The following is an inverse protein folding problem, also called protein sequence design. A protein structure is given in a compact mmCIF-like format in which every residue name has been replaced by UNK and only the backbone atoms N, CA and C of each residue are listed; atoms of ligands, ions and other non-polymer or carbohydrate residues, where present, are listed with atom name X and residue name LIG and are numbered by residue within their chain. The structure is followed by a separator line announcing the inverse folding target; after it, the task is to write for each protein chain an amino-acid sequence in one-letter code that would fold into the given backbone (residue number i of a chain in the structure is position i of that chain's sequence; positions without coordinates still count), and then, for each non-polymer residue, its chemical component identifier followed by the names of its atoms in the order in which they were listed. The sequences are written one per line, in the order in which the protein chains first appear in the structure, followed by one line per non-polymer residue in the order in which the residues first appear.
data_IF_639874028340
#
_entry.id   IF_639874028340
#
_cell.length_a   1.000
_cell.length_b   1.000
_cell.length_c   1.000
_cell.angle_alpha   90.00
_cell.angle_beta   90.00
_cell.angle_gamma   90.00
#
_symmetry.space_group_name_H-M   'P 1'
#
loop_
_entity.id
_entity.type
_entity.pdbx_description
1 polymer ?
#
# COMPACT_ATOMS: atom_id res chain seq x y z
N UNK A 1 -15.75 1.15 -11.92
CA UNK A 1 -14.60 1.74 -10.92
C UNK A 1 -14.01 0.74 -9.97
N UNK A 2 -12.93 0.86 -9.76
CA UNK A 2 -11.89 0.16 -9.07
C UNK A 2 -12.19 0.85 -7.74
N UNK A 3 -12.79 -0.30 -6.68
CA UNK A 3 -13.01 -0.15 -5.43
C UNK A 3 -11.61 0.39 -5.20
N UNK A 4 -11.69 1.66 -4.07
CA UNK A 4 -10.74 2.50 -3.48
C UNK A 4 -10.13 1.61 -1.97
N UNK A 5 -8.40 1.06 -2.74
CA UNK A 5 -7.85 0.15 -1.72
C UNK A 5 -7.63 0.88 -0.29
N UNK A 6 -6.94 0.20 0.70
CA UNK A 6 -6.49 0.35 1.57
C UNK A 6 -5.28 1.51 1.56
N UNK A 7 -4.02 0.97 0.55
CA UNK A 7 -2.98 1.51 -0.18
C UNK A 7 -3.91 2.77 -0.39
N UNK A 8 -4.29 3.06 -1.02
CA UNK A 8 -4.87 4.15 -1.78
C UNK A 8 -4.84 5.07 -1.08
N UNK A 9 -5.63 5.03 0.10
CA UNK A 9 -6.26 5.83 1.30
C UNK A 9 -5.25 6.42 1.70
N UNK A 10 -4.17 5.18 2.35
CA UNK A 10 -3.24 5.07 3.16
C UNK A 10 -1.98 6.55 2.19
N UNK A 11 -1.24 6.09 1.08
CA UNK A 11 -0.77 6.91 -0.05
C UNK A 11 -1.50 8.53 -0.09
N UNK A 12 -2.93 8.88 0.07
CA UNK A 12 -3.71 9.66 -0.13
C UNK A 12 -3.58 10.79 0.94
N UNK A 13 -3.64 9.99 2.41
CA UNK A 13 -3.40 10.29 3.93
C UNK A 13 -2.46 11.01 3.47
N UNK A 14 -1.46 10.54 3.46
CA UNK A 14 0.09 10.87 3.41
C UNK A 14 0.29 12.36 2.67
N UNK A 15 -0.15 12.25 1.44
CA UNK A 15 -0.04 13.40 0.46
C UNK A 15 -0.59 14.45 0.88
N UNK A 16 -1.84 14.58 1.62
CA UNK A 16 -2.95 15.49 2.27
C UNK A 16 -2.35 15.98 3.22
N UNK A 17 -1.37 14.47 4.19
CA UNK A 17 -0.88 15.77 5.79
C UNK A 17 0.39 16.28 5.28
N UNK A 18 1.46 15.80 3.86
CA UNK A 18 2.37 16.55 3.28
C UNK A 18 1.49 17.95 3.18
N UNK A 19 0.63 17.85 2.51
CA UNK A 19 -0.12 19.59 2.01
C UNK A 19 -0.57 20.48 3.23
N UNK A 20 -0.98 20.01 4.40
CA UNK A 20 -1.93 20.29 5.41
C UNK A 20 -1.04 20.66 6.93
N UNK A 21 0.17 20.08 6.85
CA UNK A 21 0.69 20.23 8.20
C UNK A 21 2.12 21.21 8.03
N UNK A 22 2.17 22.00 9.30
CA UNK A 22 3.13 22.70 8.83
C UNK A 22 4.66 22.08 9.69
N UNK A 23 5.47 22.71 9.40
CA UNK A 23 6.52 21.56 9.86
C UNK A 23 7.05 21.37 11.09
N UNK A 24 7.59 20.08 11.39
CA UNK A 24 7.35 19.30 12.92
C UNK A 24 5.74 18.97 12.89
N UNK A 25 4.89 19.46 12.09
CA UNK A 25 3.39 18.23 12.39
C UNK A 25 3.39 16.95 12.16
N UNK A 26 2.50 16.80 13.44
CA UNK A 26 1.93 15.04 13.16
C UNK A 26 1.08 14.85 12.53
N UNK A 27 1.03 13.34 11.47
CA UNK A 27 -0.18 12.57 11.18
C UNK A 27 0.04 11.59 12.01
N UNK A 28 -1.07 10.71 12.40
CA UNK A 28 -1.02 9.75 13.60
C UNK A 28 -2.47 8.93 12.73
N UNK A 29 -2.13 7.98 12.43
CA UNK A 29 -3.34 6.74 12.28
C UNK A 29 -3.49 5.16 12.06
N UNK A 30 -4.20 4.38 12.18
CA UNK A 30 -4.82 3.23 12.51
C UNK A 30 -4.32 2.52 10.81
N UNK A 31 -3.51 2.03 10.59
CA UNK A 31 -3.29 1.04 9.70
C UNK A 31 -3.81 -0.25 10.19
N UNK A 32 -4.65 -1.06 9.32
CA UNK A 32 -5.07 -2.44 9.52
C UNK A 32 -3.92 -3.31 8.74
N UNK A 33 -3.38 -4.26 8.95
CA UNK A 33 -2.24 -5.04 8.51
C UNK A 33 -2.62 -6.78 9.16
N UNK A 34 -2.42 -7.52 8.16
CA UNK A 34 -1.96 -9.01 8.00
C UNK A 34 -0.93 -9.33 8.96
N UNK A 35 -0.60 -9.96 10.09
CA UNK A 35 0.24 -9.83 10.97
C UNK A 35 1.61 -11.01 10.57
N UNK A 36 1.32 -11.51 9.65
CA UNK A 36 2.17 -12.44 9.02
C UNK A 36 3.33 -12.03 7.78
N UNK A 37 2.57 -10.92 7.17
CA UNK A 37 2.63 -10.66 5.94
C UNK A 37 3.34 -8.88 5.76
N UNK A 38 3.41 -8.47 7.12
CA UNK A 38 3.67 -7.34 6.92
C UNK A 38 5.16 -6.79 7.09
N UNK A 39 5.70 -5.77 6.17
CA UNK A 39 7.27 -5.12 6.55
C UNK A 39 6.91 -3.57 6.58
N UNK A 40 7.69 -2.90 6.67
CA UNK A 40 8.41 -1.41 7.01
C UNK A 40 7.96 -0.88 5.33
N UNK A 41 8.01 -1.60 4.61
CA UNK A 41 7.92 -0.49 3.20
C UNK A 41 6.71 -0.99 3.03
N UNK A 42 5.84 -1.36 3.28
CA UNK A 42 4.50 -1.29 3.33
C UNK A 42 3.81 0.31 3.73
N UNK A 43 4.70 0.83 4.58
CA UNK A 43 4.00 2.35 4.96
C UNK A 43 4.38 3.10 3.54
N UNK A 44 3.79 4.05 3.33
CA UNK A 44 3.34 4.93 2.16
C UNK A 44 5.00 6.09 2.32
N UNK A 45 5.40 6.29 1.23
CA UNK A 45 6.55 6.98 1.01
C UNK A 45 6.63 8.38 0.61
N UNK A 46 6.54 9.09 0.94
CA UNK A 46 6.46 10.54 1.04
C UNK A 46 7.45 11.58 1.19
N UNK A 47 7.81 12.33 -0.01
CA UNK A 47 9.06 13.40 0.24
C UNK A 47 8.69 14.41 1.34
N UNK A 48 9.95 14.65 2.28
CA UNK A 48 9.60 15.49 3.41
C UNK A 48 8.62 15.01 4.66
N UNK A 49 8.13 13.75 4.14
CA UNK A 49 7.47 13.03 5.87
C UNK A 49 8.01 11.74 5.64
N UNK A 50 7.94 11.62 7.69
CA UNK A 50 9.35 10.21 7.64
C UNK A 50 8.46 9.59 8.81
N UNK A 51 8.62 8.59 8.87
CA UNK A 51 7.87 7.58 9.95
C UNK A 51 8.72 7.84 10.73
N UNK A 52 7.90 8.25 12.24
CA UNK A 52 8.88 8.80 13.67
C UNK A 52 7.94 7.63 14.70
N UNK A 53 6.80 6.87 14.37
CA UNK A 53 6.12 6.03 15.48
C UNK A 53 5.72 4.89 14.93
N UNK A 54 5.78 3.01 14.83
CA UNK A 54 4.98 2.47 14.69
C UNK A 54 4.81 1.50 15.53
N UNK A 55 3.16 1.50 16.37
CA UNK A 55 3.09 0.58 17.15
C UNK A 55 2.15 -0.76 16.63
N UNK A 56 2.22 -2.31 16.93
CA UNK A 56 1.14 -2.46 16.76
C UNK A 56 0.43 -3.03 17.68
N UNK A 57 -0.88 -3.30 17.98
CA UNK A 57 -1.91 -3.85 18.29
C UNK A 57 -2.17 -5.12 17.67
N UNK A 58 -1.92 -5.96 18.35
CA UNK A 58 -2.30 -7.36 17.78
C UNK A 58 -3.48 -8.74 18.26
N UNK A 59 -4.16 -8.94 17.45
CA UNK A 59 -5.23 -9.31 17.47
C UNK A 59 -5.03 -11.16 16.61
N UNK A 60 -3.83 -11.78 16.69
CA UNK A 60 -3.54 -13.00 16.17
C UNK A 60 -2.94 -13.15 14.31
N UNK A 61 -4.03 -13.37 14.13
CA UNK A 61 -3.93 -13.08 12.44
C UNK A 61 -4.03 -11.93 11.58
N UNK A 62 -4.78 -11.04 12.53
CA UNK A 62 -4.47 -9.79 11.93
C UNK A 62 -3.98 -8.81 12.89
N UNK A 63 -3.88 -7.57 13.03
CA UNK A 63 -3.80 -6.67 13.73
C UNK A 63 -3.80 -5.13 13.15
N UNK A 64 -3.45 -4.25 14.00
CA UNK A 64 -3.47 -2.63 13.51
C UNK A 64 -2.17 -2.24 13.94
N UNK A 65 -1.60 -1.08 13.32
CA UNK A 65 -0.38 0.03 13.14
C UNK A 65 -0.69 1.27 14.03
N UNK A 66 -0.62 1.66 14.61
CA UNK A 66 -0.63 3.16 15.15
C UNK A 66 0.79 3.25 14.37
N UNK A 67 0.26 3.94 12.94
CA UNK A 67 1.55 4.95 12.39
C UNK A 67 1.31 6.60 12.94
N UNK A 68 2.59 6.98 13.44
CA UNK A 68 3.08 8.23 13.56
C UNK A 68 3.92 8.98 12.39
N UNK A 69 3.16 9.85 11.92
CA UNK A 69 4.65 10.42 10.47
C UNK A 69 4.75 11.95 10.71
N UNK A 70 6.13 12.30 10.92
CA UNK A 70 6.41 13.92 10.84
C UNK A 70 6.61 14.53 9.86
N UNK A 71 5.78 15.65 9.47
CA UNK A 71 6.61 16.69 7.99
C UNK A 71 7.82 16.99 8.94
N UNK A 72 8.85 17.19 8.39
CA UNK A 72 10.41 17.31 8.28
C UNK A 72 10.36 19.11 8.67
N UNK A 73 10.73 19.26 9.59
CA UNK A 73 10.76 20.42 10.30
C UNK A 73 11.58 22.08 9.52
N UNK A 74 12.21 21.19 8.62
CA UNK A 74 12.92 21.83 8.03
C UNK A 74 12.84 21.87 6.71
N UNK A 75 11.78 21.33 5.86
CA UNK A 75 11.23 21.12 4.70
C UNK A 75 11.13 22.17 4.01
N UNK A 76 12.01 22.44 3.02
CA UNK A 76 11.23 23.66 2.47
C UNK A 76 10.41 23.30 1.60
N UNK A 77 9.66 22.41 0.97
CA UNK A 77 8.97 21.79 0.08
C UNK A 77 7.79 22.36 -0.08
N UNK A 78 7.43 23.09 -1.18
CA UNK A 78 6.21 24.04 -1.34
C UNK A 78 4.88 23.16 -1.87
N UNK A 79 4.26 21.84 -0.91
CA UNK A 79 3.49 20.99 -1.50
C UNK A 79 2.15 21.19 -2.44
N UNK A 80 2.28 21.51 -3.62
CA UNK A 80 1.03 21.01 -4.53
C UNK A 80 -0.28 20.52 -3.89
N UNK A 81 -1.37 21.25 -4.01
CA UNK A 81 -2.97 20.63 -3.55
C UNK A 81 -3.08 19.31 -4.28
N UNK A 82 -3.16 18.06 -3.28
CA UNK A 82 -3.21 17.14 -3.73
C UNK A 82 -4.57 16.75 -4.90
N UNK A 83 -4.40 16.16 -6.19
CA UNK A 83 -5.50 15.92 -6.77
C UNK A 83 -5.82 14.30 -6.68
N UNK A 84 -6.60 13.73 -6.34
CA UNK A 84 -7.05 12.25 -5.93
C UNK A 84 -7.47 11.74 -6.91
N UNK A 85 -7.80 12.59 -8.22
CA UNK A 85 -8.70 11.81 -9.24
C UNK A 85 -7.85 12.08 -10.02
N UNK A 86 -6.81 12.41 -9.96
CA UNK A 86 -5.65 11.78 -11.41
C UNK A 86 -5.00 10.59 -10.66
N UNK A 87 -5.16 9.48 -10.80
CA UNK A 87 -4.91 8.26 -10.77
C UNK A 87 -3.80 7.58 -11.48
N UNK A 88 -2.79 7.36 -11.60
CA UNK A 88 -1.76 6.33 -12.58
C UNK A 88 -2.23 5.26 -13.20
N UNK A 89 -3.32 4.56 -12.28
CA UNK A 89 -3.81 3.39 -13.02
C UNK A 89 -5.11 3.79 -13.77
N UNK A 90 -5.32 4.84 -13.99
CA UNK A 90 -6.58 5.28 -15.15
C UNK A 90 -5.75 5.28 -16.36
N UNK A 91 -4.50 5.97 -16.37
CA UNK A 91 -3.83 6.13 -17.33
C UNK A 91 -3.21 4.76 -17.79
N UNK A 92 -2.83 3.57 -16.98
CA UNK A 92 -2.15 2.35 -17.10
C UNK A 92 -3.50 1.47 -17.51
N UNK A 93 -4.86 1.77 -17.39
CA UNK A 93 -5.67 1.30 -17.95
C UNK A 93 -6.05 1.89 -19.32
N UNK A 94 -5.97 3.04 -19.32
CA UNK A 94 -5.85 3.56 -20.49
C UNK A 94 -4.80 3.28 -22.06
N UNK A 95 -3.86 3.45 -21.57
CA UNK A 95 -2.57 2.81 -22.58
C UNK A 95 -2.55 1.61 -22.21
N UNK A 96 -2.93 0.53 -21.33
CA UNK A 96 -2.73 -1.03 -21.30
C UNK A 96 -3.53 -1.52 -22.87
N UNK A 97 -4.86 -1.03 -23.66
CA UNK A 97 -5.22 -1.26 -24.39
C UNK A 97 -6.03 -2.79 -23.88
N UNK A 98 -7.23 -2.44 -25.13
CA UNK A 98 -8.08 -4.23 -24.90
C UNK A 98 -7.16 -5.32 -24.41
N UNK A 99 -6.93 -5.75 -23.66
CA UNK A 99 -6.34 -7.34 -23.22
C UNK A 99 -7.26 -8.58 -23.63
N UNK A 100 -7.46 -9.04 -24.95
CA UNK A 100 -7.98 -9.98 -25.45
C UNK A 100 -7.55 -11.26 -24.60
N UNK A 101 -8.69 -11.78 -23.80
CA UNK A 101 -8.75 -13.07 -22.62
C UNK A 101 -8.88 -13.54 -23.66
N UNK A 102 -7.92 -15.01 -24.14
CA UNK A 102 -7.70 -15.91 -24.65
C UNK A 102 -8.27 -17.24 -23.70
N UNK A 103 -9.42 -18.12 -24.02
CA UNK A 103 -9.80 -18.74 -23.05
C UNK A 103 -8.86 -20.26 -23.59
N UNK A 104 -8.21 -20.64 -22.22
CA UNK A 104 -7.42 -22.27 -22.11
C UNK A 104 -6.89 -22.72 -21.01
N UNK A 105 -7.41 -23.85 -20.76
CA UNK A 105 -6.93 -24.90 -19.93
C UNK A 105 -5.40 -25.30 -20.22
N UNK A 106 -4.69 -25.51 -19.75
CA UNK A 106 -3.75 -26.64 -19.52
C UNK A 106 -3.05 -26.60 -18.09
N UNK A 107 -3.13 -27.55 -17.38
CA UNK A 107 -2.25 -28.75 -16.93
C UNK A 107 -0.76 -28.90 -16.34
N UNK A 108 -0.57 -29.22 -15.00
CA UNK A 108 0.58 -29.75 -14.31
C UNK A 108 1.56 -30.33 -15.33
N UNK A 109 2.96 -29.03 -14.99
CA UNK A 109 3.98 -30.17 -15.36
C UNK A 109 5.26 -29.90 -15.06
N UNK A 110 5.76 -30.49 -13.88
CA UNK A 110 6.80 -30.65 -13.34
C UNK A 110 8.76 -30.14 -13.99
N UNK A 111 9.80 -29.81 -13.48
CA UNK A 111 10.49 -29.91 -14.33
C UNK A 111 11.93 -28.49 -13.65
N UNK A 112 12.79 -28.96 -12.30
CA UNK A 112 13.31 -27.83 -11.76
C UNK A 112 14.99 -27.48 -13.02
N UNK A 113 14.99 -26.77 -12.51
CA UNK A 113 16.43 -25.79 -12.68
C UNK A 113 17.06 -24.27 -12.27
N UNK A 114 17.67 -24.35 -11.92
CA UNK A 114 18.05 -22.90 -11.19
C UNK A 114 18.59 -21.85 -11.89
N UNK A 115 18.46 -20.85 -12.48
CA UNK A 115 19.04 -19.87 -11.95
C UNK A 115 18.29 -18.04 -11.86
N UNK A 116 18.84 -17.19 -11.26
CA UNK A 116 18.45 -15.75 -10.60
C UNK A 116 17.98 -15.51 -11.91
N UNK A 117 16.29 -14.84 -11.25
CA UNK A 117 15.68 -13.73 -11.65
C UNK A 117 14.67 -13.03 -10.73
N UNK A 118 15.20 -11.83 -10.33
CA UNK A 118 13.92 -10.76 -10.04
C UNK A 118 13.69 -10.47 -8.23
N UNK A 119 14.34 -9.45 -7.66
CA UNK A 119 13.15 -9.05 -6.58
C UNK A 119 11.76 -9.39 -6.69
N UNK A 120 11.37 -9.94 -6.60
CA UNK A 120 9.40 -9.96 -6.44
C UNK A 120 9.30 -8.79 -6.02
N UNK A 121 8.03 -7.97 -6.89
CA UNK A 121 7.41 -6.72 -6.55
C UNK A 121 6.86 -6.97 -4.87
N UNK A 122 7.01 -6.23 -4.03
CA UNK A 122 6.51 -6.52 -2.71
C UNK A 122 4.81 -6.61 -3.20
N UNK A 123 4.52 -7.22 -2.23
CA UNK A 123 2.65 -6.75 -1.95
C UNK A 123 2.36 -6.36 -0.93
N UNK A 124 2.43 -4.88 -0.27
CA UNK A 124 1.79 -4.68 0.54
C UNK A 124 0.93 -5.69 1.64
N UNK A 125 1.47 -5.60 2.94
CA UNK A 125 0.59 -6.39 4.00
C UNK A 125 -1.45 -5.72 3.87
N UNK A 126 -1.06 -4.68 3.59
CA UNK A 126 -2.59 -4.64 3.97
C UNK A 126 -3.29 -4.33 2.01
N UNK A 127 -2.87 -4.96 1.16
CA UNK A 127 -3.62 -5.33 -0.21
C UNK A 127 -3.98 -6.19 -0.45
N UNK A 128 -5.47 -6.19 -0.32
CA UNK A 128 -7.10 -6.95 -0.68
C UNK A 128 -6.98 -6.95 0.98
N UNK A 129 -6.47 -6.56 1.87
CA UNK A 129 -7.32 -6.38 3.56
C UNK A 129 -8.79 -6.75 3.72
N UNK A 130 -9.11 -6.25 2.49
CA UNK A 130 -10.71 -6.10 2.50
C UNK A 130 -11.24 -7.09 2.37
N UNK A 131 -11.09 -8.17 1.47
CA UNK A 131 -11.50 -9.39 1.17
C UNK A 131 -10.94 -10.18 2.32
N UNK A 132 -9.41 -10.10 2.67
CA UNK A 132 -9.16 -11.33 3.50
C UNK A 132 -9.85 -11.25 4.74
N UNK A 133 -10.25 -10.23 5.27
CA UNK A 133 -11.20 -9.75 6.84
C UNK A 133 -12.20 -10.32 6.45
N UNK A 134 -13.03 -9.56 5.59
CA UNK A 134 -14.65 -10.27 5.35
C UNK A 134 -15.01 -11.76 4.49
N UNK A 135 -13.83 -12.01 3.87
CA UNK A 135 -14.08 -14.02 3.76
C UNK A 135 -13.88 -14.56 4.87
N UNK A 136 -13.13 -13.97 6.22
CA UNK A 136 -12.60 -14.77 7.30
C UNK A 136 -11.45 -15.27 6.70
N UNK A 137 -10.37 -15.08 7.54
CA UNK A 137 -9.37 -15.81 7.56
C UNK A 137 -9.10 -17.67 7.45
N UNK A 138 -9.49 -18.34 6.02
CA UNK A 138 -9.49 -19.95 6.13
C UNK A 138 -8.63 -20.50 6.93
N UNK A 139 -8.96 -21.55 8.10
CA UNK A 139 -8.39 -22.12 8.72
C UNK A 139 -7.83 -22.88 8.22
N UNK A 140 -6.43 -23.12 8.24
CA UNK A 140 -5.12 -23.79 7.95
C UNK A 140 -5.54 -25.03 8.85
#
# INVERSE_FOLDING_TARGET
MRPYEISDVAHDLVKMAQYLLRPGGRLVFFLPTVSEDYADVDLPVCEGISVVGNSVQDFGKWGRRLITMEKDATSTIVPEAPRFEERTWKLELEQAGPVLVDGGHKHLGDTGGGEALGEGEHVPAHHGFRDKYFMGFKKS
#
